data_IF_457884934465
#
_entry.id   IF_457884934465
#
_cell.length_a   1.000
_cell.length_b   1.000
_cell.length_c   1.000
_cell.angle_alpha   90.00
_cell.angle_beta   90.00
_cell.angle_gamma   90.00
#
_symmetry.space_group_name_H-M   'P 1'
#
loop_
_entity.id
_entity.type
_entity.pdbx_description
1 polymer ?
#
# COMPACT_ATOMS: atom_id res chain seq x y z
N UNK A 1 13.74 8.92 12.54
CA UNK A 1 13.06 8.06 11.94
C UNK A 1 12.63 6.62 12.12
N UNK A 2 11.56 6.45 12.42
CA UNK A 2 11.26 5.30 13.26
C UNK A 2 11.66 3.98 12.06
N UNK A 3 12.42 3.20 12.18
CA UNK A 3 12.65 2.20 11.50
C UNK A 3 11.54 1.36 11.48
N UNK A 4 10.48 0.99 10.69
CA UNK A 4 9.41 0.47 9.87
C UNK A 4 10.33 -0.62 9.01
N UNK A 5 9.35 -2.12 9.13
CA UNK A 5 9.93 -2.87 8.59
C UNK A 5 9.61 -2.91 7.00
N UNK A 6 9.65 -1.79 6.49
CA UNK A 6 9.06 -2.20 4.71
C UNK A 6 7.31 -2.46 5.15
N UNK A 7 7.40 -3.48 4.14
CA UNK A 7 5.86 -3.70 4.25
C UNK A 7 5.47 -4.77 5.70
N UNK A 8 5.91 -4.40 6.73
CA UNK A 8 5.16 -4.79 8.21
C UNK A 8 4.26 -3.42 8.48
N UNK A 9 3.14 -3.70 8.49
CA UNK A 9 1.75 -3.04 8.96
C UNK A 9 1.94 -2.75 10.52
N UNK A 10 2.21 -3.80 11.00
CA UNK A 10 1.43 -4.32 12.61
C UNK A 10 1.50 -3.25 13.81
N UNK A 11 2.77 -1.92 13.46
CA UNK A 11 2.79 -1.39 14.72
C UNK A 11 1.44 0.15 14.33
N UNK A 12 1.35 -0.11 13.31
CA UNK A 12 0.76 1.08 12.47
C UNK A 12 -0.93 0.61 12.48
N UNK A 13 -1.35 -0.63 12.16
CA UNK A 13 -2.50 -1.77 12.16
C UNK A 13 -2.65 -1.58 14.10
N UNK A 14 -1.70 -1.42 15.37
CA UNK A 14 -1.87 -1.33 16.46
C UNK A 14 -2.40 0.25 16.55
N UNK A 15 -2.14 1.00 15.86
CA UNK A 15 -2.49 2.54 16.56
C UNK A 15 -3.64 2.74 15.86
N UNK A 16 -3.98 2.16 14.90
CA UNK A 16 -5.71 2.32 14.39
C UNK A 16 -6.53 1.57 15.64
N UNK A 17 -6.26 0.62 15.83
CA UNK A 17 -7.61 -0.05 16.93
C UNK A 17 -7.28 0.69 18.03
N UNK A 18 -5.84 1.11 18.22
CA UNK A 18 -6.22 2.15 19.61
C UNK A 18 -6.65 3.62 19.51
N UNK A 19 -6.64 4.30 18.86
CA UNK A 19 -7.06 5.43 18.69
C UNK A 19 -7.84 5.71 17.16
N UNK A 20 -8.85 4.71 16.82
CA UNK A 20 -9.61 4.83 15.67
C UNK A 20 -10.48 6.35 14.93
N UNK A 21 -10.12 7.28 15.91
CA UNK A 21 -10.66 8.73 16.24
C UNK A 21 -9.65 9.74 15.70
N UNK A 22 -8.85 8.91 15.93
CA UNK A 22 -7.41 10.32 15.92
C UNK A 22 -6.77 9.68 14.49
N UNK A 23 -6.60 8.61 14.59
CA UNK A 23 -5.66 8.61 13.50
C UNK A 23 -6.44 7.46 11.95
N UNK A 24 -5.73 7.43 10.29
CA UNK A 24 -6.73 6.65 9.50
C UNK A 24 -5.22 6.19 8.99
N UNK A 25 -5.58 4.76 8.36
CA UNK A 25 -4.41 4.31 8.35
C UNK A 25 -4.31 4.29 6.29
N UNK A 26 -2.76 4.55 6.10
CA UNK A 26 -2.41 4.34 4.81
C UNK A 26 -1.83 3.60 4.42
N UNK A 27 -2.17 2.25 3.68
CA UNK A 27 -1.13 1.03 3.43
C UNK A 27 0.00 1.46 2.46
N UNK A 28 1.11 0.87 2.69
CA UNK A 28 2.15 0.73 1.56
C UNK A 28 2.10 -0.40 0.35
N UNK A 29 1.65 -0.14 -0.97
CA UNK A 29 1.70 -1.31 -1.97
C UNK A 29 3.39 -1.81 -1.90
N UNK A 30 2.59 -3.35 -1.66
CA UNK A 30 3.84 -4.31 -2.02
C UNK A 30 3.35 -4.82 -3.51
N UNK A 31 4.64 -4.95 -4.10
CA UNK A 31 4.74 -5.33 -5.44
C UNK A 31 4.96 -6.50 -6.08
N UNK A 32 4.77 -7.40 -5.12
CA UNK A 32 5.45 -8.76 -5.21
C UNK A 32 4.83 -9.48 -6.30
N UNK A 33 5.98 -10.05 -7.52
CA UNK A 33 5.10 -10.85 -8.41
C UNK A 33 4.11 -11.29 -8.39
N UNK A 34 4.25 -12.62 -7.13
CA UNK A 34 3.85 -13.71 -6.83
C UNK A 34 1.89 -13.22 -6.63
N UNK A 35 1.69 -11.88 -6.58
CA UNK A 35 0.43 -11.33 -6.50
C UNK A 35 0.04 -11.07 -4.88
N UNK A 36 1.21 -12.07 -4.12
CA UNK A 36 1.12 -11.83 -2.67
C UNK A 36 0.33 -10.46 -2.17
N UNK A 37 0.87 -9.68 -2.45
CA UNK A 37 0.65 -8.34 -1.99
C UNK A 37 -0.34 -7.39 -2.37
N UNK A 38 -1.76 -8.06 -3.51
CA UNK A 38 -2.67 -7.97 -3.58
C UNK A 38 -3.64 -8.75 -2.62
N UNK A 39 -3.59 -9.46 -1.85
CA UNK A 39 -3.80 -10.37 -0.73
C UNK A 39 -3.59 -9.31 0.23
N UNK A 40 -2.62 -9.02 0.45
CA UNK A 40 -1.87 -8.15 1.86
C UNK A 40 -3.38 -7.25 1.82
N UNK A 41 -3.09 -6.31 0.77
CA UNK A 41 -3.89 -5.08 0.61
C UNK A 41 -5.07 -5.36 0.83
N UNK A 42 -5.80 -6.53 0.40
CA UNK A 42 -7.43 -6.34 1.13
C UNK A 42 -7.70 -6.74 2.63
N UNK A 43 -6.46 -7.63 3.22
CA UNK A 43 -5.98 -7.78 4.61
C UNK A 43 -5.75 -6.45 5.14
N UNK A 44 -5.41 -5.82 4.80
CA UNK A 44 -4.78 -4.42 5.76
C UNK A 44 -6.19 -3.40 5.78
N UNK A 45 -6.86 -3.66 4.29
CA UNK A 45 -8.28 -2.85 4.26
C UNK A 45 -9.20 -3.35 5.42
N UNK A 46 -9.83 -4.39 4.90
CA UNK A 46 -10.74 -5.59 5.51
C UNK A 46 -10.39 -5.47 6.84
N UNK A 47 -9.66 -6.20 7.51
CA UNK A 47 -9.51 -6.73 8.72
C UNK A 47 -8.96 -5.48 9.49
N UNK A 48 -7.48 -4.73 9.41
CA UNK A 48 -6.62 -3.91 9.64
C UNK A 48 -7.61 -2.28 9.85
N UNK A 49 -8.95 -1.88 8.71
CA UNK A 49 -9.42 -0.83 8.82
C UNK A 49 -8.50 0.25 8.49
N UNK A 50 -7.57 0.07 7.48
CA UNK A 50 -7.24 0.70 6.28
C UNK A 50 -7.87 1.60 5.41
N UNK A 51 -7.94 2.87 5.09
CA UNK A 51 -8.41 3.44 4.15
C UNK A 51 -8.00 4.36 3.11
N UNK A 52 -6.50 3.79 2.47
CA UNK A 52 -6.23 4.27 1.39
C UNK A 52 -4.98 3.68 1.41
N UNK A 53 -4.18 3.43 0.23
CA UNK A 53 -3.21 2.69 -0.38
C UNK A 53 -2.13 3.93 -0.54
N UNK A 54 -1.12 4.20 -1.02
CA UNK A 54 0.15 4.84 -1.49
C UNK A 54 1.16 3.59 -1.91
N UNK A 55 1.56 4.22 -3.39
CA UNK A 55 2.22 3.76 -4.42
C UNK A 55 3.85 4.40 -4.16
N UNK A 56 4.85 4.11 -4.16
CA UNK A 56 6.52 4.38 -3.88
C UNK A 56 6.80 3.69 -4.96
N UNK A 57 7.03 4.68 -6.29
CA UNK A 57 7.33 4.08 -7.50
C UNK A 57 8.60 3.41 -7.67
N UNK A 58 9.65 4.17 -6.54
CA UNK A 58 11.21 3.62 -6.13
C UNK A 58 10.90 2.24 -5.64
N UNK A 59 9.75 1.23 -4.86
CA UNK A 59 9.65 0.17 -4.36
C UNK A 59 9.54 -0.94 -5.95
N UNK A 60 9.10 -0.28 -6.63
CA UNK A 60 9.32 -1.63 -7.92
C UNK A 60 10.15 -1.99 -8.47
N UNK A 61 9.86 -3.76 -8.92
CA UNK A 61 11.47 -4.18 -8.82
C UNK A 61 12.00 -3.44 -10.29
N UNK A 62 13.74 -3.47 -10.13
CA UNK A 62 14.60 -2.73 -11.01
C UNK A 62 13.79 -3.14 -12.54
N UNK A 63 13.93 -2.01 -13.63
CA UNK A 63 13.41 -2.12 -15.09
C UNK A 63 11.85 -2.27 -15.08
N UNK A 64 10.90 -2.42 -13.93
CA UNK A 64 9.65 -2.39 -14.08
C UNK A 64 8.95 -1.10 -13.56
N UNK A 65 7.70 -0.41 -13.66
CA UNK A 65 6.70 0.65 -13.73
C UNK A 65 5.47 -0.33 -12.47
N UNK A 66 4.90 1.12 -12.42
CA UNK A 66 3.40 0.68 -11.54
C UNK A 66 2.60 0.07 -13.07
N UNK A 67 3.02 0.35 -14.01
CA UNK A 67 1.60 0.08 -15.15
C UNK A 67 1.98 -1.38 -15.18
N UNK A 68 2.91 -2.18 -14.73
CA UNK A 68 2.79 -3.53 -14.87
C UNK A 68 1.68 -4.45 -14.85
N UNK A 69 1.63 -5.26 -14.58
CA UNK A 69 0.22 -6.32 -14.49
C UNK A 69 -0.09 -6.37 -12.53
N UNK A 70 1.15 -6.56 -11.97
CA UNK A 70 0.95 -6.55 -10.57
C UNK A 70 0.21 -4.90 -9.99
N UNK A 71 1.12 -4.22 -10.46
CA UNK A 71 0.75 -2.67 -9.96
C UNK A 71 -0.83 -2.35 -10.71
N UNK A 72 -1.29 -2.85 -12.05
CA UNK A 72 -2.95 -2.17 -12.52
C UNK A 72 -3.73 -3.31 -11.36
N UNK A 73 -3.01 -5.10 -10.84
CA UNK A 73 -4.00 -5.57 -10.22
C UNK A 73 -4.35 -4.67 -8.55
N UNK A 74 -3.13 -4.10 -8.31
CA UNK A 74 -3.37 -3.26 -7.05
C UNK A 74 -4.21 -2.62 -7.35
N UNK A 75 -3.82 -1.61 -7.84
CA UNK A 75 -4.79 -0.29 -8.68
C UNK A 75 -6.11 -0.76 -8.53
N UNK A 76 -6.96 -1.86 -9.21
CA UNK A 76 -7.93 -2.45 -9.50
C UNK A 76 -8.50 -2.56 -8.09
N UNK A 77 -7.88 -3.41 -7.01
CA UNK A 77 -8.44 -3.88 -6.14
C UNK A 77 -8.50 -2.85 -5.11
N UNK A 78 -7.94 -1.87 -5.37
CA UNK A 78 -7.88 -0.42 -4.48
C UNK A 78 -9.25 0.20 -4.65
N UNK A 79 -9.32 -0.24 -6.08
CA UNK A 79 -10.63 0.90 -6.45
C UNK A 79 -12.04 -0.22 -6.14
N UNK A 80 -11.93 -1.34 -6.29
CA UNK A 80 -12.94 -2.29 -5.97
C UNK A 80 -12.91 -2.35 -4.44
N UNK A 81 -12.14 -2.20 -3.51
CA UNK A 81 -12.45 -1.74 -2.22
C UNK A 81 -12.80 -0.32 -1.83
N UNK A 82 -13.29 0.30 -2.95
CA UNK A 82 -13.39 2.11 -2.15
C UNK A 82 -11.94 2.99 -1.74
N UNK A 83 -10.83 2.55 -1.89
CA UNK A 83 -9.99 3.31 -0.88
C UNK A 83 -9.42 3.82 -1.84
N UNK A 84 -8.95 5.39 -2.07
CA UNK A 84 -8.19 5.73 -2.55
C UNK A 84 -6.37 5.67 -2.80
N UNK A 85 -5.88 5.55 -4.35
CA UNK A 85 -4.74 5.26 -4.40
C UNK A 85 -3.88 7.20 -4.08
N UNK A 86 -2.72 6.79 -3.48
CA UNK A 86 -1.77 8.22 -3.35
C UNK A 86 -0.46 7.66 -4.40
N UNK A 87 0.19 8.70 -4.80
CA UNK A 87 1.32 8.24 -5.46
C UNK A 87 2.43 8.94 -4.72
N UNK A 88 3.63 8.42 -4.17
CA UNK A 88 4.68 9.43 -3.35
C UNK A 88 5.87 9.78 -4.60
N UNK A 89 5.86 11.17 -5.68
CA UNK A 89 6.50 11.65 -6.58
C UNK A 89 7.61 12.13 -6.09
N UNK A 90 8.47 11.40 -5.03
CA UNK A 90 10.00 11.45 -4.68
C UNK A 90 10.51 11.22 -5.47
N UNK A 91 10.55 9.70 -5.83
CA UNK A 91 11.72 8.98 -6.23
C UNK A 91 10.93 7.56 -7.30
N UNK A 92 11.54 7.39 -8.26
CA UNK A 92 10.86 6.87 -9.09
C UNK A 92 9.71 6.95 -10.13
N UNK A 93 9.60 8.46 -10.20
CA UNK A 93 8.53 8.99 -10.93
C UNK A 93 9.19 9.38 -12.45
N UNK A 94 8.98 8.64 -13.43
CA UNK A 94 9.89 9.22 -14.43
C UNK A 94 8.54 9.44 -15.18
N UNK A 95 7.96 10.94 -15.14
CA UNK A 95 7.03 11.35 -16.22
C UNK A 95 7.51 12.27 -17.46
#
# INVERSE_FOLDING_TARGET
MLMVHLFDHSLVASVLKSYPSKFVGCCLAKPDEDGSGVKHLEDLVSKDGYKAVRFNPELWPSGQKMTNEVGKALFSRAGELGVPVGFLCMKGLSL
#
